data_IF_498540900987
#
_entry.id   IF_498540900987
#
_cell.length_a   1.000
_cell.length_b   1.000
_cell.length_c   1.000
_cell.angle_alpha   90.00
_cell.angle_beta   90.00
_cell.angle_gamma   90.00
#
_symmetry.space_group_name_H-M   'P 1'
#
loop_
_entity.id
_entity.type
_entity.pdbx_description
1 polymer ?
#
# COMPACT_ATOMS: atom_id res chain seq x y z
N UNK A 1 -41.51 29.40 -8.56
CA UNK A 1 -40.83 28.14 -9.27
C UNK A 1 -39.24 28.68 -9.59
N UNK A 2 -38.33 29.77 -9.73
CA UNK A 2 -37.16 30.33 -9.80
C UNK A 2 -36.53 29.91 -8.87
N UNK A 3 -36.87 29.92 -7.85
CA UNK A 3 -35.80 30.07 -5.91
C UNK A 3 -35.75 28.61 -6.21
N UNK A 4 -36.66 27.61 -6.31
CA UNK A 4 -36.13 26.06 -6.23
C UNK A 4 -35.87 25.49 -7.57
N UNK A 5 -35.81 26.05 -8.48
CA UNK A 5 -35.08 25.31 -9.57
C UNK A 5 -33.80 26.05 -9.28
N UNK A 6 -32.95 26.96 -9.02
CA UNK A 6 -32.06 27.42 -8.14
C UNK A 6 -31.36 27.21 -7.10
N UNK A 7 -32.20 27.12 -6.42
CA UNK A 7 -31.57 26.11 -4.86
C UNK A 7 -31.53 24.89 -5.24
N UNK A 8 -31.84 23.85 -5.76
CA UNK A 8 -32.27 22.30 -6.64
C UNK A 8 -30.23 22.50 -7.20
N UNK A 9 -30.52 23.41 -8.19
CA UNK A 9 -29.36 23.14 -9.06
C UNK A 9 -27.87 23.53 -7.81
N UNK A 10 -27.83 24.62 -7.05
CA UNK A 10 -26.79 25.12 -6.55
C UNK A 10 -26.56 23.79 -5.16
N UNK A 11 -27.58 23.04 -4.87
CA UNK A 11 -27.77 21.79 -4.15
C UNK A 11 -26.89 20.23 -4.72
N UNK A 12 -27.14 20.66 -6.08
CA UNK A 12 -26.56 19.69 -6.80
C UNK A 12 -25.20 19.74 -6.96
N UNK A 13 -24.90 21.12 -7.53
CA UNK A 13 -23.62 21.36 -8.11
C UNK A 13 -22.52 20.72 -6.79
N UNK A 14 -22.88 22.12 -5.46
CA UNK A 14 -22.28 21.63 -4.32
C UNK A 14 -22.06 20.25 -3.28
N UNK A 15 -22.96 19.53 -4.05
CA UNK A 15 -23.54 17.98 -3.50
C UNK A 15 -22.39 17.10 -4.44
N UNK A 16 -22.29 17.89 -5.52
CA UNK A 16 -20.69 16.61 -6.63
C UNK A 16 -19.82 17.39 -6.29
N UNK A 17 -19.40 18.18 -6.19
CA UNK A 17 -18.11 18.96 -5.85
C UNK A 17 -17.38 18.24 -4.71
N UNK A 18 -18.43 18.43 -3.53
CA UNK A 18 -17.90 17.92 -2.50
C UNK A 18 -17.89 16.26 -2.26
N UNK A 19 -18.42 15.70 -3.35
CA UNK A 19 -18.72 14.23 -3.10
C UNK A 19 -17.52 13.79 -4.19
N UNK A 20 -17.40 14.54 -5.07
CA UNK A 20 -16.05 14.41 -6.16
C UNK A 20 -14.50 14.50 -5.25
N UNK A 21 -14.86 15.41 -4.43
CA UNK A 21 -13.64 15.93 -3.68
C UNK A 21 -12.76 15.30 -2.80
N UNK A 22 -13.95 14.97 -1.75
CA UNK A 22 -13.95 14.05 -0.58
C UNK A 22 -13.58 12.30 -1.55
N UNK A 23 -14.10 12.24 -2.37
CA UNK A 23 -13.98 10.67 -3.20
C UNK A 23 -12.50 10.51 -3.68
N UNK A 24 -11.76 11.36 -3.90
CA UNK A 24 -10.57 11.36 -5.08
C UNK A 24 -9.93 11.53 -3.84
N UNK A 25 -10.18 12.59 -2.67
CA UNK A 25 -8.56 12.37 -1.86
C UNK A 25 -8.83 11.11 -0.81
N UNK A 26 -9.79 10.42 -0.67
CA UNK A 26 -9.65 9.53 0.37
C UNK A 26 -9.28 8.03 -0.60
N UNK A 27 -10.13 8.35 -2.28
CA UNK A 27 -9.02 7.38 -3.12
C UNK A 27 -7.43 6.90 -3.15
N UNK A 28 -7.25 8.35 -3.30
CA UNK A 28 -5.93 8.79 -3.67
C UNK A 28 -5.34 8.22 -2.52
N UNK A 29 -5.06 8.86 -1.17
CA UNK A 29 -4.91 8.26 0.19
C UNK A 29 -4.86 6.73 0.41
N UNK A 30 -5.33 6.09 0.28
CA UNK A 30 -5.60 5.30 0.50
C UNK A 30 -5.03 3.74 -0.55
N UNK A 31 -4.96 4.29 -2.06
CA UNK A 31 -4.44 3.86 -3.14
C UNK A 31 -2.94 4.06 -2.64
N UNK A 32 -2.45 4.62 -2.42
CA UNK A 32 -1.38 5.34 -2.36
C UNK A 32 -0.46 4.44 -0.81
N UNK A 33 -1.30 4.82 0.23
CA UNK A 33 -0.85 4.08 1.55
C UNK A 33 -0.66 2.52 0.70
N UNK A 34 -1.98 1.81 0.58
CA UNK A 34 -1.43 0.51 -0.01
C UNK A 34 -0.79 -0.08 -0.82
N UNK A 35 -0.21 1.22 -1.80
CA UNK A 35 0.22 0.62 -2.90
C UNK A 35 2.18 0.94 -2.49
N UNK A 36 2.06 1.81 -1.47
CA UNK A 36 3.71 1.84 -0.92
C UNK A 36 3.87 0.44 0.27
N UNK A 37 3.09 0.40 1.06
CA UNK A 37 2.73 -0.51 1.83
C UNK A 37 3.60 -2.18 1.30
N UNK A 38 2.36 -2.36 -0.07
CA UNK A 38 2.35 -3.57 -0.53
C UNK A 38 4.11 -3.40 -1.16
N UNK A 39 4.29 -2.72 -2.15
CA UNK A 39 5.34 -2.18 -2.50
C UNK A 39 6.94 -2.26 -1.68
N UNK A 40 6.93 -1.99 -0.56
CA UNK A 40 7.88 -2.01 0.74
C UNK A 40 7.91 -3.34 0.81
N UNK A 41 6.99 -4.23 1.29
CA UNK A 41 7.10 -5.46 1.21
C UNK A 41 7.65 -6.51 0.43
N UNK A 42 7.41 -6.35 -0.80
CA UNK A 42 7.34 -7.53 -1.85
C UNK A 42 9.09 -6.94 -2.04
N UNK A 43 9.42 -5.52 -2.14
CA UNK A 43 11.02 -5.43 -1.81
C UNK A 43 11.55 -6.23 -1.35
N UNK A 44 11.57 -5.91 0.27
CA UNK A 44 12.09 -6.93 1.38
C UNK A 44 12.52 -7.75 1.27
N UNK A 45 11.15 -8.70 0.63
CA UNK A 45 11.01 -10.00 0.52
C UNK A 45 11.85 -10.52 -1.01
N UNK A 46 12.46 -9.99 -1.73
CA UNK A 46 13.24 -10.00 -2.76
C UNK A 46 14.68 -9.90 -2.43
N UNK A 47 14.99 -8.56 -1.75
CA UNK A 47 16.10 -8.06 -1.07
C UNK A 47 16.41 -9.51 0.34
N UNK A 48 15.23 -9.95 0.70
CA UNK A 48 15.61 -11.62 1.56
C UNK A 48 15.99 -12.46 1.10
N UNK A 49 15.51 -12.80 -0.24
CA UNK A 49 16.05 -14.22 -1.09
C UNK A 49 17.09 -13.89 -1.40
N UNK A 50 17.58 -12.72 -2.10
CA UNK A 50 18.75 -12.26 -2.69
C UNK A 50 19.78 -12.80 -1.55
N UNK A 51 19.41 -12.45 -0.32
CA UNK A 51 20.80 -12.62 0.84
C UNK A 51 20.53 -13.90 1.16
N UNK A 52 19.21 -14.85 0.98
CA UNK A 52 19.19 -16.15 1.20
C UNK A 52 20.17 -17.02 0.31
N UNK A 53 20.41 -16.59 -0.97
CA UNK A 53 21.29 -16.79 -1.97
C UNK A 53 22.72 -16.46 -2.05
N UNK A 54 23.43 -15.15 -1.03
CA UNK A 54 24.38 -15.17 -0.89
C UNK A 54 25.44 -16.18 -0.35
N UNK A 55 24.97 -17.17 0.83
CA UNK A 55 25.33 -18.10 1.43
C UNK A 55 25.95 -17.66 2.80
N UNK A 56 26.25 -16.51 2.93
CA UNK A 56 27.20 -15.82 4.03
C UNK A 56 26.09 -15.43 5.32
N UNK A 57 25.32 -14.99 5.03
CA UNK A 57 24.08 -14.40 6.30
C UNK A 57 23.39 -15.54 6.60
N UNK A 58 23.04 -15.45 8.19
CA UNK A 58 22.37 -16.38 8.80
C UNK A 58 20.87 -15.85 8.75
N UNK A 59 19.91 -16.48 9.05
CA UNK A 59 18.64 -16.19 9.34
C UNK A 59 18.37 -14.56 9.78
N UNK A 60 18.92 -14.61 11.26
CA UNK A 60 18.65 -13.78 12.34
C UNK A 60 19.19 -12.49 11.43
N UNK A 61 20.61 -12.38 10.87
CA UNK A 61 21.20 -11.75 10.41
C UNK A 61 20.00 -10.95 9.14
N UNK A 62 19.52 -11.99 7.98
CA UNK A 62 18.59 -11.43 7.18
C UNK A 62 17.36 -10.75 8.05
N UNK A 63 16.62 -11.64 8.79
CA UNK A 63 15.65 -10.67 9.57
C UNK A 63 15.91 -9.57 9.98
N UNK A 64 17.28 -9.45 10.82
CA UNK A 64 17.64 -7.85 11.48
C UNK A 64 17.20 -6.87 10.21
N UNK A 65 18.54 -7.39 9.20
CA UNK A 65 18.91 -6.29 7.83
C UNK A 65 17.29 -5.97 7.04
N UNK A 66 16.51 -7.04 6.89
CA UNK A 66 15.16 -6.63 6.20
C UNK A 66 13.95 -6.45 6.90
N UNK A 67 13.55 -6.29 8.33
CA UNK A 67 12.83 -6.20 8.95
C UNK A 67 11.68 -7.17 8.94
N UNK A 68 12.23 -8.62 8.28
CA UNK A 68 11.11 -9.46 8.34
C UNK A 68 11.41 -10.85 9.49
N UNK A 69 10.61 -11.44 10.22
CA UNK A 69 10.40 -12.49 11.06
C UNK A 69 11.30 -13.25 10.39
N UNK A 70 11.78 -14.17 11.44
CA UNK A 70 12.40 -15.23 11.10
C UNK A 70 11.56 -16.30 10.56
N UNK A 71 10.33 -16.37 11.19
CA UNK A 71 9.55 -17.32 10.26
C UNK A 71 9.26 -17.21 9.05
N UNK A 72 9.25 -15.68 8.24
CA UNK A 72 9.39 -15.41 7.10
C UNK A 72 10.39 -15.42 5.98
N UNK A 73 11.50 -15.14 7.00
CA UNK A 73 13.04 -15.49 6.24
C UNK A 73 12.95 -16.99 6.10
N UNK A 74 12.65 -17.80 6.76
CA UNK A 74 12.44 -19.41 6.51
C UNK A 74 11.12 -19.69 5.46
N UNK A 75 10.16 -19.29 5.49
CA UNK A 75 9.52 -19.07 4.53
C UNK A 75 9.76 -19.19 3.17
N UNK A 76 10.82 -17.84 3.03
CA UNK A 76 11.28 -18.14 1.84
C UNK A 76 12.72 -18.04 1.33
N UNK A 77 12.80 -19.11 2.29
CA UNK A 77 14.34 -20.23 2.00
C UNK A 77 13.49 -21.11 1.17
N UNK A 78 12.22 -21.53 1.30
CA UNK A 78 12.03 -23.17 0.97
C UNK A 78 11.41 -22.68 -0.34
N UNK A 79 10.60 -21.90 -0.47
CA UNK A 79 10.08 -20.99 -1.20
C UNK A 79 11.14 -20.96 -2.72
N UNK A 80 12.51 -20.99 -2.39
CA UNK A 80 13.73 -21.27 -3.92
C UNK A 80 14.40 -22.36 -3.86
N UNK A 81 13.73 -23.39 -3.68
CA UNK A 81 13.57 -24.56 -3.83
C UNK A 81 13.11 -25.26 -5.01
#
# INVERSE_FOLDING_TARGET
>A
EEGMEKGMEKGMEKGMEKGMEKGMEKGMEKGMEKGMEKGMEKAMREIAKNMLSAQNLSYQQISTLTGLSIDKVDELSIANE
#
